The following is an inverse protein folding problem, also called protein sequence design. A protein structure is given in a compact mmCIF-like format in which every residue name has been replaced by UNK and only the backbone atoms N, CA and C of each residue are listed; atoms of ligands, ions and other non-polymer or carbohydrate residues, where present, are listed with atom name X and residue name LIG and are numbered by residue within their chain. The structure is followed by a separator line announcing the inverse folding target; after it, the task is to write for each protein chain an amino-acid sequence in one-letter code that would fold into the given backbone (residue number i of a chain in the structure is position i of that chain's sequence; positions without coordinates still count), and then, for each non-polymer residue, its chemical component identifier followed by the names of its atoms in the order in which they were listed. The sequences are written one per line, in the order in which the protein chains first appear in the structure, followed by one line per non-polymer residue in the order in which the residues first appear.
data_IF_785273988691
#
_entry.id   IF_785273988691
#
_cell.length_a   1.000
_cell.length_b   1.000
_cell.length_c   1.000
_cell.angle_alpha   90.00
_cell.angle_beta   90.00
_cell.angle_gamma   90.00
#
_symmetry.space_group_name_H-M   'P 1'
#
loop_
_entity.id
_entity.type
_entity.pdbx_description
1 polymer ?
#
# COMPACT_ATOMS: atom_id res chain seq x y z
N UNK A 1 13.15 28.92 -13.13
CA UNK A 1 12.42 27.61 -12.57
C UNK A 1 13.01 26.46 -13.32
N UNK A 2 14.02 25.16 -12.93
CA UNK A 2 14.34 24.18 -13.35
C UNK A 2 13.00 23.16 -14.05
N UNK A 3 12.35 23.24 -14.93
CA UNK A 3 11.58 22.46 -14.99
C UNK A 3 12.40 21.18 -15.81
N UNK A 4 11.99 19.86 -15.23
CA UNK A 4 12.52 18.50 -15.89
C UNK A 4 12.88 18.98 -17.29
N UNK A 5 14.05 19.24 -18.04
CA UNK A 5 13.77 18.85 -19.61
C UNK A 5 13.04 18.10 -20.35
N UNK A 6 12.56 17.24 -19.52
CA UNK A 6 11.47 16.28 -20.23
C UNK A 6 9.95 16.47 -20.06
N UNK A 7 9.83 17.70 -18.71
CA UNK A 7 8.59 18.11 -18.53
C UNK A 7 8.19 19.27 -18.90
N UNK A 8 7.52 18.97 -20.13
CA UNK A 8 6.44 20.34 -20.23
C UNK A 8 4.82 19.96 -19.65
N UNK A 9 4.82 21.13 -18.81
CA UNK A 9 3.74 21.56 -18.36
C UNK A 9 2.68 22.55 -19.05
N UNK A 10 1.31 21.79 -19.02
CA UNK A 10 0.39 22.59 -19.64
C UNK A 10 0.22 23.50 -19.83
N UNK A 11 -0.79 24.75 -20.26
CA UNK A 11 -0.84 26.10 -20.62
C UNK A 11 -1.34 26.64 -19.33
N UNK A 12 -0.66 27.56 -18.65
CA UNK A 12 -1.80 27.77 -17.46
C UNK A 12 -3.07 27.78 -17.39
N UNK A 13 -3.83 28.05 -18.72
CA UNK A 13 -5.14 28.13 -18.66
C UNK A 13 -5.73 26.75 -18.76
N UNK A 14 -5.01 25.49 -19.15
CA UNK A 14 -5.72 24.50 -19.45
C UNK A 14 -5.25 23.51 -17.68
N UNK A 15 -4.05 23.72 -16.98
CA UNK A 15 -3.97 23.75 -16.24
C UNK A 15 -4.81 24.03 -14.40
N UNK A 16 -5.07 25.09 -14.65
CA UNK A 16 -6.71 25.62 -13.89
C UNK A 16 -7.82 24.95 -13.99
N UNK A 17 -8.13 24.11 -15.39
CA UNK A 17 -9.24 23.57 -15.58
C UNK A 17 -9.12 21.42 -15.54
N UNK A 18 -7.92 21.32 -15.32
CA UNK A 18 -7.44 19.93 -14.45
C UNK A 18 -7.02 19.91 -13.30
N UNK A 19 -8.30 19.02 -13.38
CA UNK A 19 -8.01 18.27 -11.41
C UNK A 19 -6.61 17.22 -11.61
N UNK A 20 -6.45 17.02 -10.60
CA UNK A 20 -5.34 16.40 -10.14
C UNK A 20 -4.96 14.88 -10.73
N UNK A 21 -5.94 13.95 -11.09
CA UNK A 21 -5.79 12.90 -11.68
C UNK A 21 -5.42 12.90 -13.25
N UNK A 22 -6.06 14.09 -13.88
CA UNK A 22 -5.72 14.40 -15.50
C UNK A 22 -4.17 14.97 -15.59
N UNK A 23 -3.67 15.80 -14.48
CA UNK A 23 -2.29 16.08 -14.31
C UNK A 23 -1.43 15.03 -13.75
N UNK A 24 -1.66 14.37 -13.42
CA UNK A 24 -0.67 12.87 -12.81
C UNK A 24 -1.01 12.19 -14.16
N UNK A 25 -1.68 11.72 -14.63
CA UNK A 25 -1.64 11.21 -16.09
C UNK A 25 -0.95 11.89 -16.97
N UNK A 26 -0.88 13.19 -16.98
CA UNK A 26 -0.15 13.98 -18.20
C UNK A 26 1.42 13.70 -17.85
N UNK A 27 1.71 13.73 -16.57
CA UNK A 27 3.23 13.89 -15.88
C UNK A 27 3.88 12.54 -16.28
N UNK A 28 3.00 11.38 -15.85
CA UNK A 28 3.28 10.05 -16.17
C UNK A 28 3.49 9.51 -17.16
N UNK A 29 2.68 9.90 -18.65
CA UNK A 29 3.19 10.04 -19.74
C UNK A 29 4.23 10.52 -20.76
N UNK A 30 4.57 11.82 -19.79
CA UNK A 30 5.74 12.75 -20.47
C UNK A 30 7.18 11.93 -19.72
N UNK A 31 6.84 11.49 -18.94
CA UNK A 31 7.56 10.51 -18.12
C UNK A 31 8.40 9.61 -19.05
N UNK A 32 7.12 8.48 -19.27
CA UNK A 32 7.22 7.63 -19.98
C UNK A 32 8.06 7.43 -21.68
N UNK A 33 7.58 9.11 -22.19
CA UNK A 33 8.07 9.25 -23.52
C UNK A 33 9.65 9.26 -23.38
N UNK A 34 9.67 10.05 -22.49
CA UNK A 34 11.16 10.48 -22.04
C UNK A 34 12.17 9.35 -21.46
N UNK A 35 11.81 8.51 -21.83
CA UNK A 35 12.02 6.86 -21.12
C UNK A 35 12.93 7.36 -19.75
N UNK A 36 11.85 8.12 -18.59
CA UNK A 36 12.05 8.01 -17.34
C UNK A 36 10.94 6.64 -16.71
N UNK A 37 11.54 6.13 -15.95
CA UNK A 37 11.17 4.88 -15.61
C UNK A 37 10.43 4.82 -14.76
N UNK A 38 8.91 5.17 -14.55
CA UNK A 38 8.44 5.14 -13.34
C UNK A 38 7.25 4.03 -13.72
N UNK A 39 6.90 2.90 -12.83
CA UNK A 39 5.41 2.38 -12.91
C UNK A 39 4.64 2.89 -12.18
N UNK A 40 3.19 2.93 -12.47
CA UNK A 40 2.27 3.45 -11.25
C UNK A 40 2.43 2.75 -10.39
N UNK A 41 2.00 3.18 -9.02
CA UNK A 41 1.51 2.12 -8.05
C UNK A 41 0.97 1.55 -7.95
N UNK A 42 -0.30 1.99 -8.70
CA UNK A 42 -2.01 1.90 -8.83
C UNK A 42 -2.17 1.81 -10.19
N UNK A 43 -2.54 0.66 -10.47
CA UNK A 43 -3.35 -0.28 -11.58
C UNK A 43 -4.84 -0.19 -11.59
N UNK A 44 -5.54 -0.16 -12.90
CA UNK A 44 -6.74 -0.28 -12.83
C UNK A 44 -7.90 -1.39 -12.30
N UNK A 45 -7.20 -2.52 -13.17
CA UNK A 45 -7.52 -3.77 -12.36
C UNK A 45 -7.74 -3.56 -10.88
N UNK A 46 -6.79 -3.15 -9.88
CA UNK A 46 -6.33 -3.16 -8.36
C UNK A 46 -7.76 -1.89 -7.46
N UNK A 47 -8.55 -1.49 -8.82
CA UNK A 47 -9.38 -0.36 -8.21
C UNK A 47 -11.22 -1.26 -8.45
N UNK A 48 -11.25 -2.13 -9.34
CA UNK A 48 -12.61 -3.10 -9.86
C UNK A 48 -12.47 -2.62 -11.53
N UNK A 49 -11.54 -1.51 -12.49
CA UNK A 49 -11.45 -1.46 -13.58
C UNK A 49 -11.38 -2.30 -14.29
N UNK A 50 -11.85 -2.39 -15.39
CA UNK A 50 -11.80 -3.51 -15.68
C UNK A 50 -11.05 -3.11 -17.56
N UNK A 51 -10.62 -1.86 -17.63
CA UNK A 51 -9.78 -1.59 -18.51
C UNK A 51 -8.82 -1.47 -18.57
N UNK A 52 -7.53 -1.42 -19.26
CA UNK A 52 -6.01 -1.34 -19.32
C UNK A 52 -5.15 -0.43 -18.94
N UNK A 53 -6.35 0.78 -18.70
CA UNK A 53 -5.37 1.96 -17.98
C UNK A 53 -6.12 2.62 -16.97
N UNK A 54 -5.22 2.75 -15.56
CA UNK A 54 -6.74 3.47 -14.54
C UNK A 54 -7.25 4.78 -15.44
N UNK A 55 -8.79 4.74 -14.69
CA UNK A 55 -9.11 6.21 -14.49
C UNK A 55 -8.31 7.13 -13.94
N UNK A 56 -8.64 8.35 -14.34
CA UNK A 56 -8.11 9.46 -13.63
C UNK A 56 -9.09 10.10 -12.24
N UNK A 57 -10.29 9.57 -12.31
CA UNK A 57 -11.00 10.01 -11.45
C UNK A 57 -10.62 8.47 -9.89
N UNK A 58 -9.94 7.28 -10.51
CA UNK A 58 -9.32 6.65 -9.23
C UNK A 58 -8.07 6.91 -8.87
N UNK A 59 -7.18 7.73 -8.88
CA UNK A 59 -6.24 8.24 -8.56
C UNK A 59 -6.39 9.10 -7.14
N UNK A 60 -5.67 8.87 -6.34
CA UNK A 60 -5.87 9.41 -5.13
C UNK A 60 -5.24 11.25 -5.12
N UNK A 61 -5.81 12.03 -4.83
CA UNK A 61 -5.15 13.06 -4.55
C UNK A 61 -4.33 13.57 -3.52
N UNK A 62 -3.24 13.65 -3.24
CA UNK A 62 -2.10 13.55 -2.27
C UNK A 62 -2.37 14.86 -1.75
N UNK A 63 -2.45 14.80 -0.32
CA UNK A 63 -2.62 15.87 0.55
C UNK A 63 -1.26 16.57 0.72
N UNK A 64 0.10 16.11 0.56
CA UNK A 64 1.41 16.55 0.82
C UNK A 64 2.40 15.78 -0.80
N UNK A 65 3.45 16.89 -0.67
CA UNK A 65 4.18 16.25 -1.99
C UNK A 65 5.05 14.74 -1.98
N UNK A 66 5.25 14.55 -0.40
CA UNK A 66 5.72 12.82 0.25
C UNK A 66 4.52 11.97 -0.64
N UNK A 67 3.19 12.45 -0.75
CA UNK A 67 2.14 11.19 -0.48
C UNK A 67 2.19 11.11 -2.02
N UNK A 68 2.36 12.44 -3.09
CA UNK A 68 2.22 12.37 -4.45
C UNK A 68 3.90 11.51 -4.88
N UNK A 69 5.46 11.50 -4.58
CA UNK A 69 5.93 10.50 -4.61
C UNK A 69 5.64 9.58 -4.46
N UNK A 70 4.99 8.54 -3.43
CA UNK A 70 4.72 7.37 -2.96
C UNK A 70 3.33 6.92 -4.19
N UNK A 71 3.13 7.93 -5.11
CA UNK A 71 2.07 7.07 -6.37
C UNK A 71 2.87 7.12 -7.46
N UNK A 72 4.09 7.42 -7.69
CA UNK A 72 5.34 7.23 -8.14
C UNK A 72 5.93 5.85 -7.79
N UNK A 73 5.72 4.48 -8.67
CA UNK A 73 6.27 3.36 -8.32
C UNK A 73 8.20 3.85 -8.65
N UNK A 74 8.14 2.60 -8.59
CA UNK A 74 10.09 2.67 -8.78
C UNK A 74 10.56 3.48 -10.20
N UNK A 75 11.56 3.87 -10.02
CA UNK A 75 12.86 4.48 -11.01
C UNK A 75 13.58 3.25 -11.07
N UNK A 76 13.12 2.31 -12.73
CA UNK A 76 13.78 1.45 -13.43
C UNK A 76 14.53 1.80 -14.40
N UNK A 77 15.21 1.06 -14.88
CA UNK A 77 16.27 1.43 -15.95
C UNK A 77 15.96 1.93 -17.39
N UNK A 78 14.40 1.77 -17.42
CA UNK A 78 13.79 1.79 -18.44
C UNK A 78 12.35 1.99 -18.37
N UNK A 79 11.68 3.04 -18.92
CA UNK A 79 10.35 2.59 -18.54
C UNK A 79 9.18 1.70 -19.69
N UNK A 80 8.30 1.09 -18.87
CA UNK A 80 7.24 0.11 -19.40
C UNK A 80 6.49 1.15 -20.62
N UNK A 81 6.52 0.82 -21.35
CA UNK A 81 5.47 1.38 -22.79
C UNK A 81 4.14 1.49 -22.75
N UNK A 82 3.73 0.09 -22.27
CA UNK A 82 1.96 -0.17 -21.89
C UNK A 82 1.67 -0.25 -20.56
N UNK A 83 0.50 -0.02 -19.79
CA UNK A 83 0.16 -0.54 -18.68
C UNK A 83 0.33 -2.00 -18.72
N UNK A 84 -0.10 -2.90 -20.08
CA UNK A 84 -0.62 -4.15 -20.31
C UNK A 84 1.06 -4.97 -19.96
N UNK A 85 2.39 -4.34 -19.76
CA UNK A 85 3.55 -4.74 -19.71
C UNK A 85 3.23 -5.09 -18.23
N UNK A 86 2.94 -4.35 -17.11
CA UNK A 86 2.46 -5.10 -15.68
C UNK A 86 2.00 -6.36 -15.45
N UNK A 87 1.00 -6.30 -16.44
CA UNK A 87 0.48 -7.86 -16.66
C UNK A 87 0.69 -8.47 -17.13
N UNK A 88 1.75 -8.52 -18.14
CA UNK A 88 2.59 -9.87 -18.59
C UNK A 88 3.73 -10.20 -17.34
N UNK A 89 3.51 -9.95 -16.01
CA UNK A 89 4.09 -10.39 -15.08
C UNK A 89 4.72 -12.16 -15.11
N UNK A 90 5.96 -11.95 -14.40
CA UNK A 90 6.49 -13.59 -14.13
C UNK A 90 5.80 -14.06 -12.92
N UNK A 91 4.72 -15.02 -13.23
CA UNK A 91 3.99 -15.90 -12.12
C UNK A 91 5.40 -16.55 -11.27
N UNK A 92 5.22 -15.69 -10.02
CA UNK A 92 6.06 -16.60 -8.42
C UNK A 92 5.00 -17.67 -8.28
N UNK A 93 4.03 -17.81 -7.72
CA UNK A 93 3.12 -18.66 -7.20
C UNK A 93 1.97 -18.49 -6.63
N UNK A 94 1.30 -19.36 -6.20
CA UNK A 94 0.03 -19.28 -5.50
C UNK A 94 0.34 -18.34 -4.23
N UNK A 95 -0.54 -17.60 -3.57
CA UNK A 95 -0.87 -16.52 -2.57
C UNK A 95 -2.47 -17.47 -1.77
N UNK A 96 -2.17 -17.31 -0.35
CA UNK A 96 -3.55 -16.96 0.47
C UNK A 96 -3.97 -16.19 1.24
N UNK A 97 -5.00 -15.42 0.28
CA UNK A 97 -5.74 -14.34 0.93
C UNK A 97 -6.55 -13.92 2.07
N UNK A 98 -6.41 -13.39 3.00
CA UNK A 98 -7.62 -13.63 4.45
C UNK A 98 -7.97 -12.25 4.36
N UNK A 99 -9.38 -12.27 4.80
CA UNK A 99 -9.69 -11.16 4.90
C UNK A 99 -9.49 -10.80 6.90
N UNK A 100 -9.22 -9.52 7.40
CA UNK A 100 -8.82 -9.48 8.67
C UNK A 100 -9.72 -8.29 9.23
N UNK A 101 -11.00 -8.51 8.86
CA UNK A 101 -11.74 -7.20 9.23
C UNK A 101 -12.53 -7.20 10.62
N UNK A 102 -12.45 -8.76 10.77
CA UNK A 102 -13.07 -9.35 11.83
C UNK A 102 -12.21 -9.57 12.95
N UNK A 103 -10.80 -9.65 12.97
CA UNK A 103 -9.59 -9.79 13.92
C UNK A 103 -10.26 -8.92 15.08
N UNK A 104 -9.49 -9.68 16.14
CA UNK A 104 -9.35 -8.92 17.47
C UNK A 104 -8.14 -8.20 17.59
N UNK A 105 -7.99 -6.73 18.63
CA UNK A 105 -7.07 -6.19 18.57
C UNK A 105 -5.79 -6.55 18.88
N UNK A 106 -5.60 -7.43 19.22
CA UNK A 106 -4.48 -8.42 19.90
C UNK A 106 -3.57 -9.23 18.40
N UNK A 107 -4.64 -9.58 17.69
CA UNK A 107 -3.89 -10.00 16.31
C UNK A 107 -3.75 -9.03 15.25
N UNK A 108 -4.71 -7.78 14.96
CA UNK A 108 -3.64 -6.96 14.37
C UNK A 108 -2.98 -6.21 14.56
N UNK A 109 -2.22 -6.09 16.25
CA UNK A 109 -1.28 -5.34 16.38
C UNK A 109 -0.27 -6.13 16.56
N UNK A 110 -0.34 -7.24 16.39
CA UNK A 110 0.59 -8.52 15.91
C UNK A 110 1.06 -8.24 14.48
N UNK A 111 0.23 -7.95 13.67
CA UNK A 111 -0.18 -8.32 12.16
C UNK A 111 0.96 -6.64 11.94
N UNK A 112 0.44 -5.60 12.38
CA UNK A 112 1.08 -4.60 12.41
C UNK A 112 2.65 -4.55 13.00
N UNK A 113 2.83 -4.73 13.91
CA UNK A 113 3.95 -5.05 14.41
C UNK A 113 5.14 -5.85 13.46
N UNK A 114 4.42 -6.63 13.19
CA UNK A 114 5.08 -7.88 11.87
C UNK A 114 5.39 -7.34 10.85
N UNK A 115 4.21 -6.31 10.62
CA UNK A 115 4.56 -5.35 9.10
C UNK A 115 5.42 -4.36 9.24
N UNK A 116 5.66 -3.58 10.26
CA UNK A 116 6.57 -2.42 10.25
C UNK A 116 7.90 -3.51 10.28
N UNK A 117 7.68 -4.45 10.74
CA UNK A 117 9.77 -5.27 11.25
C UNK A 117 9.88 -5.92 9.49
N UNK A 118 8.55 -5.95 8.82
CA UNK A 118 8.88 -6.63 7.62
C UNK A 118 9.45 -5.37 6.47
N UNK A 119 8.52 -4.05 6.23
CA UNK A 119 8.76 -2.95 5.40
C UNK A 119 9.52 -1.85 6.14
N UNK A 120 10.08 -1.64 7.04
CA UNK A 120 10.67 -0.86 7.73
C UNK A 120 10.80 0.22 7.17
N UNK A 121 11.38 0.51 5.67
CA UNK A 121 11.65 1.55 5.09
C UNK A 121 10.71 2.29 4.82
N UNK A 122 8.90 1.72 4.81
CA UNK A 122 8.19 2.22 4.38
C UNK A 122 7.40 3.09 5.67
N UNK A 123 7.92 2.46 6.11
CA UNK A 123 7.49 3.06 8.07
C UNK A 123 8.45 3.90 8.56
N UNK A 124 9.05 3.49 8.28
CA UNK A 124 10.37 4.86 8.35
C UNK A 124 10.16 6.41 7.69
N UNK A 125 9.86 5.89 6.12
CA UNK A 125 9.69 6.98 5.40
C UNK A 125 8.34 7.85 5.92
N UNK A 126 7.22 6.91 6.33
CA UNK A 126 5.83 7.17 6.70
C UNK A 126 6.20 8.34 8.32
N UNK A 127 6.67 7.66 8.95
CA UNK A 127 7.16 8.23 10.45
C UNK A 127 7.67 9.39 10.07
N UNK A 128 8.93 9.50 8.78
CA UNK A 128 10.12 11.42 8.86
C UNK A 128 8.82 11.95 8.13
N UNK A 129 7.48 11.71 7.23
CA UNK A 129 6.59 11.71 6.70
C UNK A 129 5.75 12.37 7.13
N UNK A 130 4.62 12.03 6.69
CA UNK A 130 3.02 12.32 6.94
C UNK A 130 2.92 12.06 8.64
N UNK A 131 3.43 10.77 9.17
CA UNK A 131 3.38 10.82 10.50
C UNK A 131 3.33 11.82 11.52
N UNK A 132 4.63 12.09 10.83
CA UNK A 132 5.83 13.24 12.02
C UNK A 132 4.67 14.58 11.92
N UNK A 133 3.24 14.75 11.14
CA UNK A 133 2.75 15.73 11.44
C UNK A 133 1.89 15.75 12.57
N UNK A 134 1.59 14.66 12.72
CA UNK A 134 0.84 14.67 14.39
C UNK A 134 1.51 13.77 15.49
N UNK A 135 0.86 14.15 16.40
CA UNK A 135 1.28 14.48 17.76
C UNK A 135 0.96 12.63 18.01
N UNK A 136 2.21 11.91 18.47
CA UNK A 136 2.49 10.80 19.27
C UNK A 136 1.45 10.18 20.43
N UNK A 137 0.43 10.99 20.61
CA UNK A 137 -0.49 10.80 21.98
C UNK A 137 -2.07 10.39 21.57
N UNK A 138 -2.51 9.56 21.40
CA UNK A 138 -3.52 9.03 20.87
C UNK A 138 -4.11 9.03 22.65
N UNK A 139 -5.71 9.22 22.66
CA UNK A 139 -6.49 8.92 23.59
C UNK A 139 -7.69 8.39 23.54
N UNK A 140 -7.03 7.18 24.09
CA UNK A 140 -8.42 5.53 24.18
C UNK A 140 -9.57 6.34 24.82
N UNK A 141 -10.27 7.55 25.51
CA UNK A 141 -11.51 8.02 25.81
C UNK A 141 -12.12 8.65 24.26
N UNK A 142 -11.19 9.01 24.08
CA UNK A 142 -11.99 9.32 22.33
C UNK A 142 -12.33 8.58 21.92
N UNK A 143 -11.42 7.37 22.01
CA UNK A 143 -11.89 6.30 20.63
C UNK A 143 -12.68 5.73 21.43
N UNK A 144 -12.94 5.35 22.92
CA UNK A 144 -14.30 4.69 22.94
C UNK A 144 -15.52 5.55 23.63
N UNK A 145 -15.54 6.91 23.47
CA UNK A 145 -16.97 7.60 22.59
C UNK A 145 -17.06 7.68 21.53
N UNK A 146 -15.78 7.54 20.25
CA UNK A 146 -16.12 7.45 19.38
C UNK A 146 -17.07 6.30 18.63
N UNK A 147 -16.45 4.99 19.53
CA UNK A 147 -16.81 3.84 19.58
C UNK A 147 -18.80 3.50 19.38
N UNK A 148 -19.53 4.09 20.61
CA UNK A 148 -20.27 4.10 21.29
C UNK A 148 -21.16 4.75 19.81
N UNK A 149 -21.36 5.02 19.08
CA UNK A 149 -22.41 5.52 18.12
C UNK A 149 -23.94 5.10 17.94
N UNK A 150 -25.01 5.86 18.04
CA UNK A 150 -25.65 5.67 18.07
C UNK A 150 -25.80 5.90 16.50
N UNK A 151 -26.52 4.93 15.49
CA UNK A 151 -26.67 4.57 14.03
C UNK A 151 -27.26 6.21 13.45
N UNK A 152 -27.66 6.86 13.96
CA UNK A 152 -29.21 7.64 13.33
C UNK A 152 -28.88 9.32 12.89
N UNK A 153 -27.59 9.49 12.88
CA UNK A 153 -27.00 11.46 12.76
C UNK A 153 -26.03 11.07 11.92
N UNK A 154 -25.61 11.69 11.05
CA UNK A 154 -24.84 11.44 9.97
C UNK A 154 -23.65 12.63 10.12
N UNK A 155 -23.83 13.51 10.69
CA UNK A 155 -22.97 14.21 11.37
C UNK A 155 -21.82 13.90 12.66
N UNK A 156 -22.63 13.04 13.24
CA UNK A 156 -21.92 12.66 14.76
C UNK A 156 -21.32 11.03 13.98
N UNK A 157 -21.37 10.70 13.13
CA UNK A 157 -20.78 9.57 12.38
C UNK A 157 -19.72 10.06 11.89
N UNK A 158 -19.83 10.91 11.18
CA UNK A 158 -18.71 11.93 10.58
C UNK A 158 -17.63 12.49 11.25
N UNK A 159 -18.35 13.18 11.88
CA UNK A 159 -17.16 13.43 13.31
C UNK A 159 -16.29 12.17 14.07
N UNK A 160 -16.95 11.26 14.25
CA UNK A 160 -16.58 10.00 14.89
C UNK A 160 -15.73 9.14 14.00
N UNK A 161 -15.95 9.37 12.91
CA UNK A 161 -14.97 8.63 11.59
C UNK A 161 -13.73 9.85 11.59
N UNK A 162 -13.76 10.54 11.91
CA UNK A 162 -12.18 11.84 12.35
C UNK A 162 -11.22 11.33 13.27
N UNK A 163 -12.15 11.71 14.19
CA UNK A 163 -11.48 10.83 15.55
C UNK A 163 -10.89 9.39 15.49
N UNK A 164 -11.59 8.55 14.80
CA UNK A 164 -10.58 7.26 14.75
C UNK A 164 -9.68 7.63 13.96
N UNK A 165 -9.78 8.04 12.94
CA UNK A 165 -8.35 8.21 11.70
C UNK A 165 -7.24 9.23 12.26
N UNK A 166 -7.65 10.10 13.37
CA UNK A 166 -6.80 10.95 13.77
C UNK A 166 -5.91 10.36 14.66
N UNK A 167 -7.03 9.53 15.77
CA UNK A 167 -5.91 8.62 16.74
C UNK A 167 -5.09 7.89 16.35
N UNK A 168 -5.93 6.71 15.49
CA UNK A 168 -4.99 5.80 14.57
C UNK A 168 -3.72 6.38 14.15
N UNK A 169 -4.04 7.18 13.20
CA UNK A 169 -2.73 7.98 12.82
C UNK A 169 -1.60 8.33 14.01
N UNK A 170 -1.93 8.97 14.73
CA UNK A 170 -1.28 9.48 16.06
C UNK A 170 -0.94 7.86 16.54
N UNK A 171 -1.24 7.06 17.43
CA UNK A 171 -1.03 5.47 17.21
C UNK A 171 -0.29 4.65 16.99
N UNK A 172 0.04 4.90 16.01
CA UNK A 172 0.74 4.43 14.47
C UNK A 172 2.46 5.38 14.23
N UNK A 173 1.90 6.68 15.05
CA UNK A 173 3.32 7.56 14.86
C UNK A 173 3.89 6.80 16.58
N UNK A 174 3.11 6.43 17.30
CA UNK A 174 3.84 6.11 18.94
C UNK A 174 4.76 4.97 18.66
N UNK A 175 3.91 3.93 17.82
CA UNK A 175 4.46 2.48 17.68
C UNK A 175 5.80 2.70 16.39
N UNK A 176 5.67 3.60 15.33
CA UNK A 176 7.04 3.75 14.48
C UNK A 176 7.85 4.45 15.64
N UNK A 177 7.46 5.47 16.65
CA UNK A 177 8.59 6.36 17.59
C UNK A 177 9.13 5.04 18.62
N UNK A 178 8.59 4.34 19.22
CA UNK A 178 8.85 3.58 20.02
C UNK A 178 9.55 2.20 19.71
N UNK A 179 9.38 2.01 17.79
CA UNK A 179 10.26 1.20 17.26
C UNK A 179 11.40 1.49 17.14
N UNK A 180 11.86 2.89 16.45
CA UNK A 180 13.02 3.04 16.01
C UNK A 180 13.79 4.11 16.77
N UNK A 181 13.02 4.45 18.25
CA UNK A 181 13.71 5.36 19.12
C UNK A 181 13.97 4.74 20.64
N UNK A 182 13.03 3.78 21.31
CA UNK A 182 13.16 3.11 21.81
C UNK A 182 12.61 3.70 23.16
N UNK A 183 13.52 3.22 24.42
CA UNK A 183 12.73 4.30 25.33
C UNK A 183 11.28 4.19 26.29
N UNK A 184 11.52 5.59 26.64
CA UNK A 184 10.05 5.61 27.06
C UNK A 184 8.94 5.60 26.03
N UNK A 185 8.81 6.17 24.53
CA UNK A 185 8.32 6.00 23.98
C UNK A 185 7.55 4.34 23.09
N UNK A 186 8.47 3.71 23.64
CA UNK A 186 8.54 2.23 24.08
C UNK A 186 7.60 1.88 24.87
N UNK A 187 7.70 2.27 26.06
CA UNK A 187 6.82 2.15 27.12
C UNK A 187 5.02 2.58 26.94
N UNK A 188 5.13 3.72 26.69
CA UNK A 188 4.26 4.72 26.12
C UNK A 188 3.17 3.55 25.49
N UNK A 189 3.79 3.12 24.19
CA UNK A 189 3.44 2.47 22.90
C UNK A 189 2.53 0.74 23.67
N UNK A 190 3.14 0.30 24.31
CA UNK A 190 3.13 -0.91 25.01
C UNK A 190 1.86 -0.42 26.24
N UNK A 191 2.31 0.44 26.40
CA UNK A 191 0.90 0.54 27.72
C UNK A 191 -0.54 0.80 26.92
N UNK A 192 -0.57 1.85 26.07
CA UNK A 192 -1.48 1.96 24.75
C UNK A 192 -2.22 0.49 24.15
N UNK A 193 -1.11 0.00 23.99
CA UNK A 193 -1.70 -1.13 23.29
C UNK A 193 -2.44 -2.30 24.11
N UNK A 194 -1.74 -2.35 25.71
CA UNK A 194 -2.51 -3.11 27.08
C UNK A 194 -4.11 -2.41 26.87
N UNK A 195 -4.13 -1.14 27.16
CA UNK A 195 -5.59 -0.29 26.89
C UNK A 195 -6.73 -0.63 25.61
N UNK A 196 -5.66 -0.98 24.19
CA UNK A 196 -6.30 -1.57 23.36
C UNK A 196 -7.16 -2.78 23.44
N UNK A 197 -6.21 -3.63 23.67
CA UNK A 197 -6.40 -4.90 23.70
C UNK A 197 -7.68 -5.12 24.65
N UNK A 198 -7.38 -4.43 25.87
CA UNK A 198 -8.71 -4.70 27.00
C UNK A 198 -9.87 -4.00 26.63
N UNK A 199 -10.12 -2.66 26.00
CA UNK A 199 -11.42 -2.26 25.03
C UNK A 199 -11.78 -2.97 23.55
N UNK A 200 -11.10 -3.17 23.46
CA UNK A 200 -10.79 -4.06 21.63
C UNK A 200 -11.86 -3.12 21.02
N UNK A 201 -12.00 -2.42 20.43
CA UNK A 201 -12.40 -1.35 19.76
C UNK A 201 -12.51 -1.16 18.26
N UNK A 202 -13.64 -2.25 17.67
CA UNK A 202 -13.85 -2.85 16.33
C UNK A 202 -13.83 -1.79 15.33
N UNK A 203 -14.14 -0.43 15.64
CA UNK A 203 -14.08 0.51 14.23
C UNK A 203 -12.72 1.02 14.35
N UNK A 204 -12.56 1.45 15.62
CA UNK A 204 -10.92 1.71 15.47
C UNK A 204 -9.95 0.77 14.69
N UNK A 205 -10.21 -0.68 15.13
CA UNK A 205 -9.35 -1.27 14.17
C UNK A 205 -10.04 -1.52 13.30
N UNK A 206 -10.73 -1.57 12.74
CA UNK A 206 -10.39 -1.34 11.34
C UNK A 206 -10.10 -0.30 10.62
N UNK A 207 -10.26 0.89 10.91
CA UNK A 207 -9.72 2.45 10.99
C UNK A 207 -8.15 2.07 10.84
N UNK A 208 -7.48 1.59 12.02
CA UNK A 208 -6.23 1.01 12.40
C UNK A 208 -4.90 0.15 11.27
N UNK A 209 -5.91 -0.67 10.94
CA UNK A 209 -5.28 -1.67 10.34
C UNK A 209 -5.31 -1.54 8.66
N UNK A 210 -6.16 -0.31 7.97
CA UNK A 210 -6.29 -0.13 7.33
C UNK A 210 -5.45 1.06 6.59
N UNK A 211 -5.01 2.02 7.74
CA UNK A 211 -4.11 2.51 7.56
C UNK A 211 -2.52 2.15 7.84
N UNK A 212 -2.64 0.99 8.20
CA UNK A 212 -1.22 0.30 8.73
C UNK A 212 -1.09 -0.44 6.96
N UNK A 213 -2.20 -1.29 6.63
CA UNK A 213 -1.84 -1.69 5.27
C UNK A 213 -1.55 -0.65 4.14
N UNK A 214 -2.14 0.87 3.74
CA UNK A 214 -1.48 1.74 3.58
C UNK A 214 0.08 1.57 3.36
N UNK A 215 0.56 2.36 4.38
CA UNK A 215 1.85 2.65 4.73
C UNK A 215 3.12 1.19 4.72
N UNK A 216 2.18 0.40 4.68
CA UNK A 216 3.01 -1.08 4.49
C UNK A 216 3.45 -1.30 3.00
N UNK A 217 2.15 -0.91 2.34
CA UNK A 217 2.58 -1.07 0.20
C UNK A 217 3.14 0.19 0.09
N UNK A 218 3.41 0.81 0.95
CA UNK A 218 4.10 2.40 0.68
C UNK A 218 3.06 3.16 -0.07
N UNK A 219 1.59 3.40 0.09
CA UNK A 219 0.80 4.46 -0.07
C UNK A 219 1.12 5.59 1.20
N UNK A 220 0.75 6.84 0.81
CA UNK A 220 0.36 7.54 1.84
C UNK A 220 -1.14 7.24 2.96
N UNK A 221 -0.95 7.97 4.04
CA UNK A 221 -1.85 7.54 4.83
C UNK A 221 -3.55 8.65 4.30
N UNK A 222 -3.02 10.17 3.73
CA UNK A 222 -4.09 10.79 2.91
C UNK A 222 -4.63 10.28 1.62
N UNK A 223 -4.72 9.00 1.44
CA UNK A 223 -5.18 8.24 1.04
C UNK A 223 -6.46 7.19 1.57
N UNK A 224 -6.80 7.53 2.73
CA UNK A 224 -7.61 7.09 3.42
C UNK A 224 -9.11 6.90 3.24
N UNK A 225 -9.25 8.05 3.06
CA UNK A 225 -11.25 8.16 2.46
C UNK A 225 -11.24 7.44 1.05
N UNK A 226 -10.24 7.85 0.25
CA UNK A 226 -9.90 7.15 -1.02
C UNK A 226 -10.44 5.77 -1.31
N UNK A 227 -9.10 5.51 -0.81
CA UNK A 227 -9.14 3.55 -0.39
C UNK A 227 -10.33 2.84 0.00
N UNK A 228 -10.87 3.37 0.87
CA UNK A 228 -11.84 2.75 1.68
C UNK A 228 -13.09 2.30 1.01
N UNK A 229 -13.21 3.36 -0.44
CA UNK A 229 -13.78 2.67 -1.93
C UNK A 229 -13.63 1.95 -2.80
N UNK A 230 -12.21 1.62 -2.97
CA UNK A 230 -11.71 0.63 -3.84
C UNK A 230 -10.50 -0.22 -2.87
N UNK A 231 -10.27 -0.46 -1.92
CA UNK A 231 -9.61 -1.60 -1.42
C UNK A 231 -10.10 -1.72 0.08
N UNK A 232 -9.45 -3.13 0.47
CA UNK A 232 -9.58 -3.91 1.35
C UNK A 232 -8.64 -4.37 2.10
N UNK A 233 -8.14 -3.97 3.49
CA UNK A 233 -6.89 -4.58 3.67
C UNK A 233 -7.31 -6.31 3.63
N UNK A 234 -5.88 -7.23 4.07
CA UNK A 234 -5.84 -8.31 3.84
C UNK A 234 -4.42 -9.05 4.16
N UNK A 235 -4.80 -10.01 4.82
CA UNK A 235 -3.02 -10.80 5.18
C UNK A 235 -3.06 -11.71 4.33
N UNK A 236 -1.87 -11.61 3.87
CA UNK A 236 -1.62 -12.54 2.22
C UNK A 236 -0.10 -13.24 2.97
N UNK A 237 -0.62 -14.43 2.54
CA UNK A 237 0.56 -15.47 3.09
C UNK A 237 1.02 -16.45 1.58
N UNK A 238 2.61 -16.02 1.80
CA UNK A 238 3.43 -16.41 1.07
C UNK A 238 4.29 -17.60 1.50
N UNK A 239 4.64 -18.68 1.38
CA UNK A 239 5.31 -19.64 2.31
C UNK A 239 5.29 -19.67 3.58
N UNK A 240 6.14 -18.97 4.41
CA UNK A 240 6.21 -19.11 5.65
C UNK A 240 5.79 -17.75 6.45
N UNK A 241 5.86 -16.75 5.54
CA UNK A 241 5.59 -15.54 5.40
C UNK A 241 4.27 -14.67 5.20
N UNK A 242 3.52 -13.83 6.45
CA UNK A 242 2.39 -13.51 6.43
C UNK A 242 2.57 -12.08 6.19
N UNK A 243 1.95 -11.10 4.98
CA UNK A 243 2.17 -10.03 4.67
C UNK A 243 0.65 -9.17 4.81
N UNK A 244 0.86 -8.03 5.10
CA UNK A 244 -0.32 -7.07 5.01
C UNK A 244 -0.32 -5.91 3.95
N UNK A 245 -1.24 -6.74 3.12
CA UNK A 245 -1.56 -6.06 1.83
C UNK A 245 -2.78 -5.56 1.37
N UNK A 246 -3.23 -5.45 0.60
CA UNK A 246 -4.51 -4.80 0.18
C UNK A 246 -4.81 -5.08 -1.08
N UNK A 247 -6.00 -5.24 -1.73
CA UNK A 247 -6.69 -6.02 -2.70
C UNK A 247 -8.00 -5.19 -2.32
N UNK A 248 -8.40 -5.07 -4.38
CA UNK A 248 -9.72 -4.45 -4.67
C UNK A 248 -10.60 -5.18 -4.18
N UNK A 249 -11.63 -4.24 -3.03
CA UNK A 249 -13.00 -4.93 -3.03
C UNK A 249 -13.69 -5.32 -3.61
N UNK A 250 -13.85 -4.96 -4.75
CA UNK A 250 -14.45 -5.81 -6.07
C UNK A 250 -14.00 -7.64 -5.76
N UNK A 251 -13.26 -7.50 -5.45
CA UNK A 251 -12.62 -8.92 -5.92
C UNK A 251 -13.12 -10.11 -4.46
N UNK A 252 -13.35 -9.25 -3.48
CA UNK A 252 -13.79 -10.27 -2.11
C UNK A 252 -15.37 -9.99 -2.57
N UNK A 253 -16.17 -8.51 -3.23
CA UNK A 253 -17.40 -8.98 -3.01
C UNK A 253 -18.20 -9.71 -3.22
N UNK A 254 -17.51 -11.00 -4.19
CA UNK A 254 -18.18 -12.13 -5.08
C UNK A 254 -18.23 -13.31 -4.21
N UNK A 255 -17.92 -12.93 -2.92
CA UNK A 255 -18.52 -14.39 -1.78
C UNK A 255 -18.25 -15.38 -2.22
N UNK A 256 -17.02 -15.85 -3.20
CA UNK A 256 -16.79 -17.36 -3.64
C UNK A 256 -15.30 -16.78 -3.23
N UNK A 257 -14.81 -17.21 -2.38
CA UNK A 257 -13.02 -17.40 -1.96
C UNK A 257 -12.83 -18.56 -3.32
N UNK A 258 -12.93 -18.02 -4.70
CA UNK A 258 -12.13 -19.23 -5.48
C UNK A 258 -11.21 -19.88 -4.55
N UNK A 259 -10.87 -21.59 -5.03
CA UNK A 259 -9.94 -22.33 -4.27
C UNK A 259 -8.44 -21.69 -4.08
N UNK A 260 -7.88 -22.20 -2.95
CA UNK A 260 -6.39 -21.75 -2.15
C UNK A 260 -5.41 -21.10 -3.25
N UNK A 261 -5.58 -21.60 -4.37
CA UNK A 261 -4.67 -21.42 -5.95
C UNK A 261 -5.78 -19.84 -6.84
N UNK A 262 -6.71 -19.13 -6.07
CA UNK A 262 -7.38 -18.06 -6.98
C UNK A 262 -6.41 -16.89 -7.29
N UNK A 263 -5.62 -16.42 -6.34
CA UNK A 263 -4.93 -15.54 -6.37
C UNK A 263 -3.00 -16.01 -6.33
N UNK A 264 -2.72 -14.80 -7.45
CA UNK A 264 -0.92 -15.56 -7.55
C UNK A 264 -0.22 -14.32 -7.03
N UNK A 265 1.09 -14.73 -6.81
CA UNK A 265 2.15 -13.70 -6.34
C UNK A 265 2.94 -13.32 -8.01
N UNK A 266 2.68 -12.49 -8.73
CA UNK A 266 2.80 -11.49 -9.98
C UNK A 266 4.30 -10.67 -9.74
N UNK A 267 5.45 -10.61 -10.50
CA UNK A 267 6.27 -9.75 -10.51
C UNK A 267 6.45 -9.05 -11.95
N UNK A 268 5.90 -7.88 -11.92
CA UNK A 268 5.66 -6.98 -13.34
C UNK A 268 6.93 -7.68 -14.11
N UNK A 269 6.66 -7.62 -15.75
CA UNK A 269 7.87 -7.87 -16.41
C UNK A 269 8.12 -6.43 -17.25
N UNK A 270 9.46 -5.99 -17.06
CA UNK A 270 9.55 -4.96 -18.67
C UNK A 270 9.96 -5.77 -19.51
N UNK A 271 9.14 -5.34 -20.78
CA UNK A 271 9.44 -5.97 -21.82
C UNK A 271 10.80 -5.55 -22.08
N UNK A 272 11.69 -5.07 -21.66
CA UNK A 272 13.17 -4.73 -22.39
C UNK A 272 13.91 -4.56 -21.35
N UNK A 273 13.68 -4.45 -20.12
CA UNK A 273 15.15 -4.49 -18.67
C UNK A 273 14.96 -5.55 -17.99
N UNK A 274 16.00 -5.87 -16.82
CA UNK A 274 16.08 -6.37 -16.21
C UNK A 274 15.04 -5.83 -14.66
N UNK A 275 14.47 -6.30 -14.23
CA UNK A 275 14.01 -5.46 -13.10
C UNK A 275 14.34 -6.78 -11.38
N UNK A 276 14.59 -5.54 -10.74
CA UNK A 276 14.94 -6.09 -9.32
C UNK A 276 13.43 -7.10 -8.41
N UNK A 277 13.70 -7.62 -7.94
CA UNK A 277 12.65 -8.24 -7.06
C UNK A 277 12.16 -6.98 -5.92
N UNK A 278 12.24 -6.11 -6.02
CA UNK A 278 11.83 -4.83 -4.84
C UNK A 278 9.78 -5.02 -4.69
N UNK A 279 9.44 -5.10 -6.00
CA UNK A 279 7.66 -5.26 -5.68
C UNK A 279 7.18 -6.47 -6.89
N UNK A 280 6.33 -7.20 -5.83
CA UNK A 280 5.79 -8.16 -6.30
C UNK A 280 3.91 -7.08 -6.10
N UNK A 281 3.03 -8.19 -7.06
CA UNK A 281 1.21 -7.51 -6.65
C UNK A 281 0.98 -8.88 -6.83
N UNK A 282 -0.37 -8.77 -6.01
CA UNK A 282 -1.40 -9.73 -6.43
C UNK A 282 -1.92 -9.65 -7.23
N UNK A 283 -2.49 -10.85 -8.18
CA UNK A 283 -3.07 -10.70 -9.50
C UNK A 283 -3.95 -11.96 -9.59
N UNK A 284 -4.73 -12.11 -10.21
CA UNK A 284 -5.80 -13.19 -10.74
C UNK A 284 -5.44 -13.58 -11.90
N UNK A 285 -5.75 -14.94 -12.46
CA UNK A 285 -5.55 -15.74 -14.05
C UNK A 285 -6.80 -14.65 -14.38
N UNK A 286 -6.22 -14.36 -16.10
CA UNK A 286 -7.75 -13.72 -17.21
C UNK A 286 -8.35 -14.65 -17.03
N UNK A 287 -9.80 -14.15 -17.54
CA UNK A 287 -10.96 -15.28 -18.01
C UNK A 287 -10.66 -14.81 -19.75
N UNK A 288 -10.41 -15.84 -20.28
CA UNK A 288 -10.32 -15.51 -21.90
C UNK A 288 -9.20 -15.37 -22.55
N UNK A 289 -8.91 -15.07 -23.67
CA UNK A 289 -7.94 -14.97 -24.97
C UNK A 289 -6.59 -13.55 -24.43
N UNK A 290 -6.49 -12.84 -23.40
CA UNK A 290 -5.77 -11.84 -22.94
C UNK A 290 -4.56 -12.01 -22.10
N UNK A 291 -3.93 -11.49 -21.96
CA UNK A 291 -2.18 -11.77 -21.41
C UNK A 291 -2.43 -12.54 -20.09
N UNK A 292 -2.28 -13.26 -19.72
CA UNK A 292 -1.73 -14.18 -18.69
C UNK A 292 -2.53 -13.78 -17.11
N UNK A 293 -2.27 -12.58 -16.75
CA UNK A 293 -2.76 -12.18 -15.47
C UNK A 293 -3.73 -10.78 -15.45
N UNK A 294 -4.44 -10.62 -14.10
CA UNK A 294 -5.10 -9.13 -14.15
C UNK A 294 -4.34 -8.63 -12.61
N UNK A 295 -3.63 -7.07 -12.65
CA UNK A 295 -3.42 -7.42 -11.41
C UNK A 295 -5.01 -6.36 -10.44
N UNK A 296 -4.62 -7.05 -8.99
CA UNK A 296 -5.80 -6.52 -8.50
C UNK A 296 -5.66 -6.18 -7.06
N UNK A 297 -4.54 -6.31 -6.78
CA UNK A 297 -3.83 -6.13 -5.38
C UNK A 297 -2.33 -5.54 -5.30
N UNK A 298 -2.26 -4.92 -3.80
CA UNK A 298 -0.64 -4.40 -3.62
C UNK A 298 -0.55 -5.32 -2.42
N UNK A 299 1.02 -4.98 -2.36
CA UNK A 299 1.96 -5.78 -1.29
C UNK A 299 2.79 -5.13 -1.49
N UNK A 300 3.63 -5.49 0.67
CA UNK A 300 4.54 -4.71 0.80
C UNK A 300 6.07 -4.97 -0.12
N UNK A 301 6.90 -4.09 -0.51
CA UNK A 301 8.21 -3.98 -1.18
C UNK A 301 8.83 -5.12 -0.28
N UNK A 302 9.50 -6.38 -1.00
CA UNK A 302 9.67 -7.59 -0.45
C UNK A 302 11.65 -6.80 -0.17
N UNK A 303 11.78 -5.89 -0.78
CA UNK A 303 13.33 -5.43 -0.76
C UNK A 303 13.18 -3.86 -0.55
N UNK A 304 14.22 -3.31 0.15
CA UNK A 304 14.49 -1.84 -0.53
C UNK A 304 16.35 -1.51 -0.33
N UNK A 305 16.28 -0.15 -0.90
CA UNK A 305 17.46 0.45 -1.11
C UNK A 305 18.65 -0.41 0.35
N UNK A 306 17.97 -0.14 1.11
CA UNK A 306 18.92 -0.33 2.98
C UNK A 306 19.09 -1.83 2.77
N UNK A 307 18.66 -2.79 2.48
CA UNK A 307 18.01 -4.21 2.87
C UNK A 307 19.58 -5.01 1.90
N UNK A 308 20.70 -5.85 2.87
CA UNK A 308 21.82 -6.10 2.43
C UNK A 308 21.46 -7.57 1.84
N UNK A 309 22.48 -8.23 1.03
CA UNK A 309 22.11 -9.54 0.70
C UNK A 309 21.54 -11.08 1.02
N UNK A 310 22.02 -10.74 2.21
CA UNK A 310 21.78 -11.53 3.29
C UNK A 310 20.31 -11.62 3.97
N UNK A 311 20.09 -10.69 4.04
CA UNK A 311 18.51 -10.44 4.72
C UNK A 311 17.79 -10.86 3.22
N UNK A 312 18.23 -10.44 2.10
CA UNK A 312 17.64 -10.50 1.11
C UNK A 312 16.94 -12.21 0.64
N UNK A 313 18.19 -12.41 0.48
CA UNK A 313 18.10 -14.41 0.78
C UNK A 313 17.52 -14.87 1.60
N UNK A 314 17.43 -14.50 2.98
CA UNK A 314 16.23 -15.23 3.92
C UNK A 314 15.03 -14.78 3.40
N UNK A 315 14.64 -13.77 2.97
CA UNK A 315 13.40 -13.33 2.81
C UNK A 315 13.01 -14.01 1.60
N UNK A 316 13.68 -13.75 0.72
CA UNK A 316 13.75 -15.20 -0.47
C UNK A 316 13.31 -16.41 -0.64
N UNK A 317 14.05 -16.88 0.27
CA UNK A 317 14.00 -18.51 1.14
C UNK A 317 12.63 -18.80 2.00
N UNK A 318 12.18 -17.79 2.82
CA UNK A 318 10.94 -18.39 3.76
C UNK A 318 9.99 -17.84 2.44
N UNK A 319 9.63 -17.23 1.75
CA UNK A 319 8.92 -17.46 0.47
C UNK A 319 8.45 -18.82 -0.15
N UNK A 320 9.59 -19.64 0.17
CA UNK A 320 9.61 -20.81 -0.54
C UNK A 320 9.49 -21.47 -1.69
N UNK A 321 9.70 -20.11 -2.84
CA UNK A 321 9.95 -20.75 -4.14
C UNK A 321 11.10 -20.94 -4.27
N UNK A 322 10.37 -22.35 -5.34
CA UNK A 322 11.60 -23.28 -6.27
C UNK A 322 12.70 -23.24 -6.75
N UNK A 323 12.60 -21.86 -7.35
CA UNK A 323 13.80 -21.59 -7.98
C UNK A 323 14.39 -19.72 -8.22
N UNK A 324 15.45 -19.60 -7.27
CA UNK A 324 15.95 -18.72 -7.35
C UNK A 324 15.93 -17.93 -8.87
N UNK A 325 15.25 -17.16 -9.71
CA UNK A 325 14.51 -16.38 -10.71
C UNK A 325 16.25 -15.73 -10.91
N UNK A 326 16.81 -16.28 -11.60
CA UNK A 326 18.04 -14.99 -12.03
C UNK A 326 18.20 -13.69 -12.05
N UNK A 327 17.69 -12.27 -11.05
CA UNK A 327 17.43 -11.41 -11.33
C UNK A 327 18.76 -10.94 -10.82
N UNK A 328 19.31 -9.91 -11.64
CA UNK A 328 20.48 -9.16 -10.93
C UNK A 328 19.74 -7.99 -10.27
N UNK A 329 20.15 -8.35 -8.57
CA UNK A 329 19.92 -7.12 -8.44
C UNK A 329 21.09 -5.88 -8.18
N UNK A 330 20.42 -5.25 -8.78
CA UNK A 330 21.27 -3.92 -9.42
C UNK A 330 21.05 -3.19 -8.04
N UNK A 331 22.29 -3.12 -7.61
CA UNK A 331 22.46 -2.39 -6.08
C UNK A 331 22.27 -0.73 -7.00
N UNK A 332 21.51 -0.27 -6.40
CA UNK A 332 21.66 1.46 -6.98
C UNK A 332 22.42 1.95 -6.14
N UNK A 333 23.34 2.57 -6.42
CA UNK A 333 24.58 3.20 -5.93
C UNK A 333 24.31 4.60 -6.57
#
# INVERSE_FOLDING_TARGET
MSQYDWYLAPSPQMVRQMGFGPLFRDCFAQARHANRATLPKIMAGMVGEQGDSLETSNIPEPELLGDLVKLFGLATDGALQHDADCALGVEVGPVVVRSIESSDMSTILRILEGSLEFSKSAWGLAGRGELSLHEAWPDVKVISEAEDEELDDENISSRNDNLRHNNAIQFLNLMVLGIFDGGGMQMDSDSFKRDLISTNPSKFTKTLVHLGALISCGIGVSAYLWSKKVWTPVLVTIGKTDLLGMISSSELANNSFPDENYFRLTHPVSSNMPITYKHAIITRPCEGLRSRHRCVGLLPAFTDEKVDHETWLRRYKDLGFLEVLTFKVIDLI
#
